data_IF_266797583979
#
_entry.id   IF_266797583979
#
_cell.length_a   1.000
_cell.length_b   1.000
_cell.length_c   1.000
_cell.angle_alpha   90.00
_cell.angle_beta   90.00
_cell.angle_gamma   90.00
#
_symmetry.space_group_name_H-M   'P 1'
#
loop_
_entity.id
_entity.type
_entity.pdbx_description
1 polymer ?
#
# COMPACT_ATOMS: atom_id res chain seq x y z
N UNK A 1 -3.79 -3.73 -3.44
CA UNK A 1 -4.29 -2.27 -3.23
C UNK A 1 -3.65 -1.43 -4.73
N UNK A 2 -4.32 -0.66 -5.22
CA UNK A 2 -3.99 0.17 -5.97
C UNK A 2 -4.21 1.55 -5.87
N UNK A 3 -3.54 2.72 -5.73
CA UNK A 3 -3.60 4.02 -4.99
C UNK A 3 -3.60 4.79 -6.11
N UNK A 4 -4.28 6.00 -6.20
CA UNK A 4 -4.04 7.13 -7.12
C UNK A 4 -3.99 8.10 -6.57
N UNK A 5 -3.21 9.45 -7.02
CA UNK A 5 -3.78 10.95 -6.56
C UNK A 5 -4.41 11.21 -7.80
N UNK A 6 -5.20 12.44 -7.39
CA UNK A 6 -5.76 13.21 -8.70
C UNK A 6 -6.35 14.46 -8.06
N UNK A 7 -6.27 15.64 -9.15
CA UNK A 7 -6.76 16.85 -8.79
C UNK A 7 -8.43 16.79 -8.43
N UNK A 8 -8.26 16.32 -7.56
CA UNK A 8 -10.34 16.40 -7.16
C UNK A 8 -10.35 16.72 -5.63
N UNK A 9 -11.68 16.84 -5.02
CA UNK A 9 -11.89 17.55 -4.03
C UNK A 9 -12.78 15.60 -3.19
N UNK A 10 -12.54 14.60 -3.63
CA UNK A 10 -13.10 13.63 -3.67
C UNK A 10 -12.29 12.52 -3.59
N UNK A 11 -12.89 11.48 -2.79
CA UNK A 11 -11.94 10.33 -2.37
C UNK A 11 -13.29 9.03 -3.13
N UNK A 12 -12.70 8.60 -4.17
CA UNK A 12 -13.09 7.32 -4.71
C UNK A 12 -13.11 5.96 -4.39
N UNK A 13 -13.34 4.92 -4.01
CA UNK A 13 -13.12 3.85 -3.63
C UNK A 13 -13.66 3.08 -4.38
N UNK A 14 -13.04 1.71 -4.89
CA UNK A 14 -13.96 0.57 -5.51
C UNK A 14 -13.21 -0.51 -4.88
N UNK A 15 -13.73 -1.42 -4.25
CA UNK A 15 -13.33 -2.86 -3.54
C UNK A 15 -13.97 -4.31 -4.82
N UNK A 16 -13.00 -5.04 -5.40
CA UNK A 16 -13.54 -6.27 -5.52
C UNK A 16 -12.96 -7.64 -4.91
N UNK A 17 -13.71 -7.99 -4.37
CA UNK A 17 -13.64 -9.31 -3.27
C UNK A 17 -13.72 -10.73 -4.83
N UNK A 18 -12.58 -11.58 -4.44
CA UNK A 18 -13.34 -12.57 -5.17
C UNK A 18 -12.86 -13.98 -4.52
N UNK A 19 -13.08 -15.39 -4.22
CA UNK A 19 -12.96 -16.28 -4.39
C UNK A 19 -14.19 -16.42 -2.83
N UNK A 20 -14.11 -17.86 -2.26
CA UNK A 20 -14.89 -18.28 -1.51
C UNK A 20 -15.38 -17.36 -0.80
N UNK A 21 -16.88 -17.53 -0.23
CA UNK A 21 -17.61 -16.44 0.51
C UNK A 21 -17.70 -14.84 0.60
N UNK A 22 -16.97 -14.17 -0.97
CA UNK A 22 -16.44 -13.37 -1.54
C UNK A 22 -17.69 -12.13 -1.35
N UNK A 23 -19.14 -13.10 -1.44
CA UNK A 23 -20.25 -12.22 -1.42
C UNK A 23 -20.12 -11.44 -0.23
N UNK A 24 -20.48 -12.29 1.08
CA UNK A 24 -20.17 -11.97 1.92
C UNK A 24 -19.03 -10.94 2.48
N UNK A 25 -19.04 -10.36 1.99
CA UNK A 25 -17.06 -9.69 2.42
C UNK A 25 -17.89 -8.03 2.08
N UNK A 26 -17.84 -7.22 2.58
CA UNK A 26 -18.09 -5.75 2.84
C UNK A 26 -17.10 -4.72 2.87
N UNK A 27 -17.44 -3.78 2.39
CA UNK A 27 -16.30 -2.86 2.45
C UNK A 27 -16.85 -1.81 3.42
N UNK A 28 -16.35 -1.73 4.74
CA UNK A 28 -16.66 -0.40 5.72
C UNK A 28 -15.62 1.00 5.74
N UNK A 29 -16.09 2.54 5.83
CA UNK A 29 -15.63 3.12 5.86
C UNK A 29 -16.21 4.00 7.02
N UNK A 30 -15.11 4.66 7.95
CA UNK A 30 -15.57 5.57 8.71
C UNK A 30 -15.28 6.96 9.02
N UNK A 31 -15.55 7.94 9.08
CA UNK A 31 -14.10 9.27 8.83
C UNK A 31 -14.86 9.34 10.88
N UNK A 32 -13.65 9.86 11.27
CA UNK A 32 -13.34 10.23 12.56
C UNK A 32 -12.64 11.02 12.48
N UNK A 33 -12.72 12.24 13.24
CA UNK A 33 -11.25 13.22 13.55
C UNK A 33 -11.20 13.59 12.06
N UNK A 34 -11.30 14.24 10.94
CA UNK A 34 -11.26 14.64 9.65
C UNK A 34 -10.03 13.17 9.02
N UNK A 35 -10.35 12.36 9.44
CA UNK A 35 -9.44 10.93 8.77
C UNK A 35 -10.72 9.63 8.50
N UNK A 36 -10.60 9.25 7.28
CA UNK A 36 -11.54 8.11 6.64
C UNK A 36 -10.61 6.96 6.89
N UNK A 37 -11.42 6.29 7.62
CA UNK A 37 -10.97 4.79 7.79
C UNK A 37 -11.54 3.91 6.78
N UNK A 38 -11.08 2.96 6.26
CA UNK A 38 -10.90 1.49 5.34
C UNK A 38 -10.80 0.86 5.43
N UNK A 39 -11.95 -0.15 5.70
CA UNK A 39 -11.21 -1.96 5.67
C UNK A 39 -12.22 -2.58 4.90
N UNK A 40 -12.00 -3.70 5.19
CA UNK A 40 -12.82 -4.74 4.80
C UNK A 40 -13.65 -5.91 5.74
N UNK A 41 -14.51 -6.03 6.16
CA UNK A 41 -15.00 -7.34 6.91
C UNK A 41 -15.53 -8.58 6.21
N UNK A 42 -15.57 -9.32 7.02
CA UNK A 42 -17.15 -10.41 6.79
C UNK A 42 -18.53 -9.77 7.38
N UNK A 43 -19.35 -10.44 6.80
CA UNK A 43 -20.75 -9.24 7.62
C UNK A 43 -20.91 -10.32 8.66
N UNK A 44 -21.79 -9.66 9.91
CA UNK A 44 -21.09 -9.98 10.83
C UNK A 44 -22.02 -11.15 11.37
N UNK A 45 -22.58 -11.53 10.27
CA UNK A 45 -24.13 -13.26 10.46
C UNK A 45 -23.05 -14.37 9.82
N UNK A 46 -21.62 -13.76 9.00
CA UNK A 46 -21.00 -15.15 8.52
C UNK A 46 -20.65 -15.99 9.39
N UNK A 47 -20.95 -17.28 9.23
CA UNK A 47 -20.71 -18.65 9.90
C UNK A 47 -19.44 -19.57 9.36
N UNK A 48 -18.02 -19.16 9.11
CA UNK A 48 -16.99 -20.05 8.30
C UNK A 48 -17.68 -21.34 8.55
N UNK A 49 -17.00 -22.49 7.44
CA UNK A 49 -17.20 -23.57 7.27
C UNK A 49 -16.10 -24.20 8.28
N UNK A 50 -16.82 -25.21 8.78
CA UNK A 50 -16.23 -25.99 9.98
C UNK A 50 -15.65 -26.93 8.91
N UNK A 51 -15.19 -27.20 7.52
CA UNK A 51 -14.35 -28.24 6.65
C UNK A 51 -12.85 -28.24 7.53
N UNK A 52 -12.57 -29.09 7.90
CA UNK A 52 -10.98 -29.38 8.29
C UNK A 52 -10.17 -30.03 6.68
N UNK A 53 -10.85 -29.77 5.61
CA UNK A 53 -10.67 -30.18 4.22
C UNK A 53 -9.84 -29.03 3.38
N UNK A 54 -10.39 -28.10 3.34
CA UNK A 54 -10.47 -26.66 3.17
C UNK A 54 -9.27 -25.79 3.17
N UNK A 55 -8.27 -26.40 2.99
CA UNK A 55 -7.03 -25.79 3.22
C UNK A 55 -6.67 -24.88 2.17
N UNK A 56 -7.10 -24.68 0.91
CA UNK A 56 -6.85 -23.50 0.11
C UNK A 56 -7.66 -22.69 -0.48
N UNK A 57 -9.22 -22.44 0.36
CA UNK A 57 -9.99 -21.14 0.12
C UNK A 57 -9.53 -20.35 -0.01
N UNK A 58 -8.66 -19.38 -0.55
CA UNK A 58 -8.31 -17.67 -0.81
C UNK A 58 -9.00 -16.84 -0.70
N UNK A 59 -9.95 -16.11 -0.24
CA UNK A 59 -10.15 -14.48 -0.27
C UNK A 59 -9.16 -13.89 -1.16
N UNK A 60 -9.68 -12.88 -1.64
CA UNK A 60 -8.75 -12.06 -2.37
C UNK A 60 -9.41 -10.70 -2.35
N UNK A 61 -9.03 -9.45 -1.62
CA UNK A 61 -9.80 -8.17 -2.10
C UNK A 61 -8.80 -7.16 -2.43
N UNK A 62 -9.21 -7.01 -3.91
CA UNK A 62 -8.61 -5.81 -4.55
C UNK A 62 -9.64 -4.37 -4.08
N UNK A 63 -8.67 -3.32 -3.83
CA UNK A 63 -9.03 -2.03 -3.64
C UNK A 63 -8.13 -1.26 -4.37
N UNK A 64 -9.40 -0.01 -5.04
CA UNK A 64 -8.83 0.69 -6.35
C UNK A 64 -9.42 2.27 -5.82
N UNK A 65 -8.40 2.72 -5.61
CA UNK A 65 -8.33 4.32 -4.82
C UNK A 65 -8.52 5.39 -5.81
N UNK A 66 -8.89 6.43 -6.02
CA UNK A 66 -8.42 7.73 -6.09
C UNK A 66 -9.25 9.09 -5.31
N UNK A 67 -7.83 9.77 -4.77
CA UNK A 67 -7.51 10.20 -3.56
C UNK A 67 -7.01 11.31 -4.23
N UNK A 68 -7.57 12.85 -3.40
CA UNK A 68 -7.62 14.26 -3.83
C UNK A 68 -5.46 14.29 -3.89
N UNK A 69 -5.11 15.09 -4.14
CA UNK A 69 -3.45 15.12 -4.02
C UNK A 69 -3.09 15.87 -2.43
N UNK A 70 -2.00 15.92 -2.14
CA UNK A 70 -1.24 16.66 -1.34
C UNK A 70 -2.07 15.86 0.76
N UNK A 71 -2.87 14.47 0.07
CA UNK A 71 -3.38 13.97 1.23
C UNK A 71 -1.86 13.00 2.01
N UNK A 72 -2.42 12.60 3.43
CA UNK A 72 -1.65 11.94 4.34
C UNK A 72 -2.07 10.23 4.14
N UNK A 73 -1.43 9.41 3.87
CA UNK A 73 -2.15 7.99 3.11
C UNK A 73 -1.61 7.01 4.31
N UNK A 74 -2.06 6.14 5.34
CA UNK A 74 -1.40 5.18 6.13
C UNK A 74 -1.69 3.63 5.67
N UNK A 75 -1.07 2.87 5.47
CA UNK A 75 -1.26 1.46 4.77
C UNK A 75 -0.72 0.22 5.74
N UNK A 76 -1.51 -0.11 6.37
CA UNK A 76 -1.06 -1.59 7.28
C UNK A 76 -1.97 -2.67 6.85
N UNK A 77 -1.23 -4.22 6.74
CA UNK A 77 -1.69 -5.06 6.03
C UNK A 77 -0.56 -5.99 6.77
N UNK A 78 -1.16 -7.57 7.00
CA UNK A 78 -0.53 -8.28 7.13
C UNK A 78 0.07 -9.43 5.31
N UNK A 79 -1.06 -9.14 4.90
CA UNK A 79 -0.63 -9.66 3.52
C UNK A 79 -1.12 -8.87 2.70
N UNK A 80 -1.24 -7.91 1.83
CA UNK A 80 -0.96 -7.11 0.46
C UNK A 80 0.27 -6.79 -0.29
N UNK A 81 0.08 -6.35 -1.58
CA UNK A 81 0.81 -5.76 -1.98
C UNK A 81 -0.07 -4.26 -2.20
N UNK A 82 0.85 -3.51 -2.52
CA UNK A 82 0.32 -2.03 -2.60
C UNK A 82 1.20 -1.24 -4.21
N UNK A 83 0.55 -0.35 -4.61
CA UNK A 83 0.59 0.31 -5.89
C UNK A 83 0.23 0.99 -6.02
N UNK A 84 1.16 2.54 -5.69
CA UNK A 84 1.12 3.72 -5.38
C UNK A 84 1.61 4.66 -6.70
N UNK A 85 0.85 5.61 -7.04
CA UNK A 85 0.84 6.76 -8.40
C UNK A 85 0.43 8.02 -7.75
N UNK A 86 1.48 8.93 -7.99
CA UNK A 86 1.58 10.32 -8.38
C UNK A 86 2.08 10.79 -6.43
N UNK A 87 1.17 12.51 -6.39
CA UNK A 87 1.25 13.03 -5.50
C UNK A 87 0.53 13.13 -4.03
N UNK A 88 1.65 12.75 -2.97
CA UNK A 88 1.66 12.72 -1.51
C UNK A 88 2.03 14.02 -0.64
N UNK A 89 0.97 14.19 0.28
CA UNK A 89 1.74 14.88 1.24
C UNK A 89 2.69 14.00 2.42
N UNK A 90 2.14 12.86 2.83
CA UNK A 90 3.10 11.97 3.49
C UNK A 90 2.02 10.94 3.12
N UNK A 91 3.04 9.45 3.05
CA UNK A 91 2.90 7.98 2.61
C UNK A 91 3.66 6.74 3.85
N UNK A 92 2.86 6.21 4.36
CA UNK A 92 3.05 5.68 5.71
C UNK A 92 2.88 3.86 5.24
N UNK A 93 3.93 3.31 5.34
CA UNK A 93 3.27 1.88 5.25
C UNK A 93 3.74 0.24 5.65
N UNK A 94 2.95 -0.01 6.56
CA UNK A 94 3.71 -1.24 7.24
C UNK A 94 2.72 -2.80 6.45
N UNK A 95 3.99 -3.41 6.14
CA UNK A 95 3.39 -4.68 5.31
C UNK A 95 4.25 -6.19 6.13
N UNK A 96 3.44 -7.26 6.63
CA UNK A 96 3.46 -8.33 7.24
C UNK A 96 4.54 -8.99 5.82
N UNK A 97 3.45 -8.95 4.54
CA UNK A 97 3.54 -10.12 3.46
C UNK A 97 2.86 -9.70 1.93
N UNK A 98 4.12 -8.76 1.10
CA UNK A 98 3.47 -8.29 0.13
C UNK A 98 4.66 -6.91 -0.07
N UNK A 99 4.57 -6.56 -1.53
CA UNK A 99 5.38 -5.71 -2.12
C UNK A 99 4.59 -4.36 -1.93
N UNK A 100 5.73 -3.40 -2.00
CA UNK A 100 5.21 -2.13 -2.18
C UNK A 100 6.01 -1.73 -3.37
N UNK A 101 5.48 -1.08 -4.73
CA UNK A 101 5.66 -0.49 -5.62
C UNK A 101 4.85 1.11 -5.62
N UNK A 102 5.89 1.86 -5.93
CA UNK A 102 5.35 3.46 -6.34
C UNK A 102 6.08 3.61 -7.25
N UNK A 103 5.28 4.62 -8.68
CA UNK A 103 5.51 5.27 -9.47
C UNK A 103 5.40 6.99 -9.46
N UNK A 104 6.53 7.42 -10.37
CA UNK A 104 5.53 8.97 -10.39
C UNK A 104 5.63 9.38 -8.84
N UNK A 105 6.09 9.05 -8.23
CA UNK A 105 5.93 9.81 -6.65
C UNK A 105 6.13 10.98 -6.32
N UNK A 106 5.77 11.60 -5.38
CA UNK A 106 6.35 12.43 -4.94
C UNK A 106 5.64 12.61 -3.47
N UNK A 107 5.98 13.03 -2.29
CA UNK A 107 5.96 12.79 -0.80
C UNK A 107 6.96 12.54 -0.10
N UNK A 108 6.50 12.66 1.44
CA UNK A 108 7.26 12.01 2.20
C UNK A 108 6.87 10.54 2.38
N UNK A 109 7.74 9.78 2.52
CA UNK A 109 7.62 8.66 2.44
C UNK A 109 8.15 7.42 3.33
N UNK A 110 7.49 6.41 4.60
CA UNK A 110 8.04 5.65 5.11
C UNK A 110 7.51 3.98 4.68
N UNK A 111 8.18 3.52 4.60
CA UNK A 111 7.44 1.91 4.10
C UNK A 111 8.75 1.44 5.04
N UNK A 112 8.22 0.02 5.50
CA UNK A 112 8.47 -1.11 6.46
C UNK A 112 7.67 -2.44 5.71
N UNK A 113 8.68 -3.24 5.24
CA UNK A 113 7.99 -4.67 5.24
C UNK A 113 8.84 -5.67 5.69
N UNK A 114 8.10 -7.25 6.28
CA UNK A 114 8.68 -7.88 6.68
C UNK A 114 9.16 -8.93 5.63
N UNK A 115 8.36 -8.95 4.32
CA UNK A 115 8.77 -10.03 3.81
C UNK A 115 7.59 -9.45 1.96
N UNK A 116 8.54 -8.88 1.14
CA UNK A 116 8.22 -8.44 0.20
C UNK A 116 9.00 -6.79 -0.22
N UNK A 117 9.15 -7.03 -1.63
CA UNK A 117 10.16 -5.96 -1.92
C UNK A 117 9.50 -4.70 -2.24
N UNK A 118 10.46 -3.48 -2.26
CA UNK A 118 9.97 -2.19 -2.14
C UNK A 118 10.29 -1.76 -3.23
N UNK A 119 10.01 -1.10 -3.94
CA UNK A 119 10.45 -0.66 -5.70
C UNK A 119 9.65 0.90 -5.36
N UNK A 120 10.49 1.74 -5.88
CA UNK A 120 10.29 3.09 -5.95
C UNK A 120 10.58 3.71 -6.38
N UNK A 121 9.64 5.02 -7.57
CA UNK A 121 10.50 5.11 -8.87
C UNK A 121 10.13 7.06 -8.21
N UNK A 122 11.19 7.72 -7.92
CA UNK A 122 11.07 9.34 -8.11
C UNK A 122 11.76 10.32 -8.61
N UNK A 123 12.01 11.54 -8.95
CA UNK A 123 12.78 12.71 -9.58
C UNK A 123 13.56 13.01 -8.36
N UNK A 124 13.25 13.55 -7.31
CA UNK A 124 14.03 14.91 -6.20
C UNK A 124 13.21 14.29 -5.14
N UNK A 125 14.16 13.62 -4.34
CA UNK A 125 13.87 13.46 -2.76
C UNK A 125 15.25 13.01 -2.28
N UNK A 126 15.68 13.21 -0.81
CA UNK A 126 16.80 12.42 0.02
C UNK A 126 16.33 11.44 0.06
N UNK A 127 16.77 10.21 0.09
CA UNK A 127 16.47 8.66 0.58
C UNK A 127 17.70 7.83 0.78
N UNK A 128 16.96 7.18 2.10
CA UNK A 128 17.69 6.47 2.63
C UNK A 128 17.09 5.21 2.58
N UNK A 129 17.42 3.58 2.36
CA UNK A 129 17.30 2.17 2.17
C UNK A 129 18.06 1.30 2.68
N UNK A 130 17.21 0.43 3.62
CA UNK A 130 18.01 -0.91 4.21
C UNK A 130 17.07 -1.88 4.32
N UNK A 131 17.84 -2.95 3.42
CA UNK A 131 17.81 -3.95 4.02
C UNK A 131 18.31 -5.10 4.66
N UNK A 132 17.98 -6.37 5.49
CA UNK A 132 18.49 -6.93 6.32
C UNK A 132 18.96 -7.96 5.42
N UNK A 133 18.64 -8.72 4.77
CA UNK A 133 18.82 -10.15 3.63
C UNK A 133 18.28 -10.17 2.29
N UNK A 134 17.53 -8.56 1.68
CA UNK A 134 17.74 -8.32 0.46
C UNK A 134 18.57 -7.33 0.11
N UNK A 135 18.85 -7.16 -1.64
CA UNK A 135 20.02 -6.13 -2.01
C UNK A 135 18.59 -4.90 -2.31
N UNK A 136 20.08 -3.67 -2.09
CA UNK A 136 19.71 -2.39 -2.23
C UNK A 136 20.30 -1.66 -3.41
N UNK A 137 18.71 -1.23 -4.45
CA UNK A 137 19.90 -1.00 -5.52
C UNK A 137 19.29 0.65 -5.48
N UNK A 138 19.95 1.65 -5.78
CA UNK A 138 19.75 2.92 -5.62
C UNK A 138 20.52 4.02 -6.46
N UNK A 139 19.25 4.41 -7.25
CA UNK A 139 19.91 5.63 -8.27
C UNK A 139 20.20 6.91 -7.69
N UNK A 140 21.14 7.74 -8.37
CA UNK A 140 20.91 9.02 -8.21
C UNK A 140 20.11 9.45 -8.02
N UNK A 141 19.13 10.45 -7.12
CA UNK A 141 18.35 11.42 -7.18
C UNK A 141 18.66 13.37 -7.49
N UNK A 142 17.66 13.61 -7.70
CA UNK A 142 18.17 14.92 -7.72
C UNK A 142 17.88 15.47 -6.35
N UNK A 143 18.22 16.94 -5.54
CA UNK A 143 18.10 17.38 -4.82
C UNK A 143 16.52 17.73 -4.61
N UNK A 144 15.97 17.30 -3.81
CA UNK A 144 14.79 17.95 -3.38
C UNK A 144 14.44 17.48 -1.63
N UNK A 145 13.40 18.27 -1.16
CA UNK A 145 12.72 18.24 0.02
C UNK A 145 12.06 17.23 1.02
N UNK A 146 12.05 16.50 0.03
CA UNK A 146 11.32 14.73 0.64
C UNK A 146 11.86 13.89 1.22
N UNK A 147 11.55 13.53 2.11
CA UNK A 147 12.24 12.28 2.60
C UNK A 147 11.85 11.18 2.49
N UNK A 148 12.62 10.35 1.74
CA UNK A 148 12.12 8.77 1.37
C UNK A 148 12.99 8.17 2.63
N UNK A 149 12.71 7.03 3.68
CA UNK A 149 13.36 5.73 4.18
C UNK A 149 12.23 4.81 3.91
N UNK A 150 13.06 3.44 3.34
CA UNK A 150 12.89 2.48 3.01
C UNK A 150 13.46 0.63 3.83
N UNK A 151 12.38 0.34 4.79
CA UNK A 151 13.24 -0.55 5.26
C UNK A 151 12.91 -1.92 5.06
N UNK A 152 13.32 -3.03 4.73
CA UNK A 152 12.89 -4.24 4.66
C UNK A 152 13.71 -5.58 5.53
N UNK A 153 13.23 -6.37 5.79
CA UNK A 153 13.68 -7.46 5.96
C UNK A 153 14.11 -8.89 5.68
N UNK A 154 13.43 -9.05 4.37
CA UNK A 154 13.79 -9.77 3.47
C UNK A 154 13.42 -9.78 2.46
N UNK A 155 13.14 -8.78 1.89
CA UNK A 155 12.79 -7.98 0.61
C UNK A 155 14.15 -7.21 -0.11
N UNK A 156 14.06 -7.22 -1.51
CA UNK A 156 15.11 -6.02 -2.10
C UNK A 156 14.68 -4.54 -2.06
N UNK A 157 15.17 -3.93 -2.37
CA UNK A 157 14.96 -2.09 -2.48
C UNK A 157 15.36 -2.08 -3.76
N UNK A 158 14.83 -1.01 -4.04
CA UNK A 158 15.35 -0.39 -5.86
C UNK A 158 14.46 0.91 -5.67
N UNK A 159 15.50 1.73 -5.95
CA UNK A 159 14.46 3.15 -6.09
C UNK A 159 15.43 3.90 -7.24
N UNK A 160 15.02 4.00 -8.46
CA UNK A 160 14.53 4.15 -9.55
C UNK A 160 14.11 5.74 -9.91
N UNK A 161 15.00 6.29 -10.89
CA UNK A 161 14.94 8.00 -11.38
C UNK A 161 13.92 7.72 -12.34
N UNK A 162 12.25 8.30 -11.68
CA UNK A 162 11.39 9.07 -13.32
C UNK A 162 11.70 9.87 -13.87
N UNK A 163 11.77 9.22 -15.54
CA UNK A 163 11.85 9.91 -16.39
C UNK A 163 11.54 11.59 -16.63
#
# INVERSE_FOLDING_TARGET
MHIETAKTQTISIRSLAEGEHSEEVVLITQIKSNTLYISSIYQPLFVADNDKLSAHKVLSVEYKLVIPEQLNLSISSSIASVFLFGNYNKVTTELMNGSFFAKSFKGDLLVNTIHGDIEVETHQATAEASSKHGKVDQAVLGNGNNQITLNSINGNIRISKSE
#
